data_IF_472237744226
#
_entry.id   IF_472237744226
#
_cell.length_a   1.000
_cell.length_b   1.000
_cell.length_c   1.000
_cell.angle_alpha   90.00
_cell.angle_beta   90.00
_cell.angle_gamma   90.00
#
_symmetry.space_group_name_H-M   'P 1'
#
loop_
_entity.id
_entity.type
_entity.pdbx_description
1 polymer ?
#
# COMPACT_ATOMS: atom_id res chain seq x y z
N UNK A 1 -12.99 -17.68 -4.12
CA UNK A 1 -13.42 -17.38 -2.53
C UNK A 1 -11.75 -17.67 -1.89
N UNK A 2 -11.42 -16.86 -0.55
CA UNK A 2 -10.20 -16.71 -0.17
C UNK A 2 -10.36 -16.92 1.61
N UNK A 3 -9.41 -17.82 1.80
CA UNK A 3 -8.88 -18.14 2.98
C UNK A 3 -8.61 -16.85 4.18
N UNK A 4 -8.64 -17.40 5.27
CA UNK A 4 -8.18 -15.56 5.96
C UNK A 4 -6.72 -15.65 5.96
N UNK A 5 -5.91 -16.52 5.30
CA UNK A 5 -4.49 -16.43 5.58
C UNK A 5 -4.34 -16.03 3.86
N UNK A 6 -4.81 -16.30 2.64
CA UNK A 6 -4.89 -15.56 2.20
C UNK A 6 -5.16 -14.09 1.76
N UNK A 7 -6.07 -13.53 2.24
CA UNK A 7 -6.27 -12.45 2.24
C UNK A 7 -5.20 -11.86 3.27
N UNK A 8 -4.99 -11.91 4.61
CA UNK A 8 -4.04 -11.35 5.30
C UNK A 8 -2.24 -11.33 4.44
N UNK A 9 -2.28 -12.42 3.40
CA UNK A 9 -1.04 -11.89 2.53
C UNK A 9 -1.41 -11.25 1.33
N UNK A 10 -2.60 -10.80 0.94
CA UNK A 10 -3.18 -10.07 0.10
C UNK A 10 -3.18 -8.15 0.52
N UNK A 11 -2.87 -8.22 1.65
CA UNK A 11 -3.29 -7.34 2.72
C UNK A 11 -1.55 -6.72 2.59
N UNK A 12 -0.66 -7.69 2.95
CA UNK A 12 0.87 -7.49 3.21
C UNK A 12 1.21 -6.65 2.06
N UNK A 13 0.90 -8.19 1.16
CA UNK A 13 1.70 -7.61 -0.45
C UNK A 13 0.73 -6.04 -0.92
N UNK A 14 -0.13 -5.59 -1.01
CA UNK A 14 -0.59 -4.31 -0.91
C UNK A 14 0.41 -3.77 -0.13
N UNK A 15 0.51 -3.63 0.88
CA UNK A 15 1.04 -2.67 1.87
C UNK A 15 2.29 -2.31 1.72
N UNK A 16 3.39 -3.71 1.29
CA UNK A 16 4.35 -3.79 0.90
C UNK A 16 4.90 -2.90 -0.73
N UNK A 17 4.21 -2.99 -1.15
CA UNK A 17 3.67 -2.17 -3.18
C UNK A 17 3.96 -0.92 -2.57
N UNK A 18 2.97 -0.46 -1.55
CA UNK A 18 2.85 1.18 -1.49
C UNK A 18 3.60 1.71 -0.54
N UNK A 19 4.61 0.95 -0.12
CA UNK A 19 5.88 1.07 0.64
C UNK A 19 6.80 1.69 -0.26
N UNK A 20 7.13 0.75 -0.99
CA UNK A 20 8.15 0.30 -2.56
C UNK A 20 7.75 1.63 -2.68
N UNK A 21 6.37 2.18 -3.35
CA UNK A 21 5.83 2.80 -4.19
C UNK A 21 6.33 4.57 -3.56
N UNK A 22 6.20 4.69 -2.21
CA UNK A 22 6.47 5.48 -1.49
C UNK A 22 7.52 6.53 -1.36
N UNK A 23 8.95 5.11 -0.83
CA UNK A 23 10.29 5.13 -0.67
C UNK A 23 10.67 5.32 -1.87
N UNK A 24 10.16 4.86 -3.25
CA UNK A 24 11.01 5.14 -4.63
C UNK A 24 10.50 7.19 -5.04
N UNK A 25 9.66 7.20 -4.41
CA UNK A 25 9.01 8.64 -5.08
C UNK A 25 10.11 9.61 -4.12
N UNK A 26 9.83 9.32 -2.76
CA UNK A 26 10.66 10.51 -2.06
C UNK A 26 12.51 10.44 -2.29
N UNK A 27 12.56 10.02 -3.25
CA UNK A 27 14.06 9.98 -3.61
C UNK A 27 14.25 10.95 -4.46
N UNK A 28 12.66 11.70 -5.12
CA UNK A 28 12.64 12.38 -6.25
C UNK A 28 12.38 14.13 -5.17
N UNK A 29 12.70 15.10 -5.52
CA UNK A 29 12.49 16.69 -4.50
C UNK A 29 11.07 16.67 -5.22
N UNK A 30 10.41 17.69 -4.74
CA UNK A 30 8.92 17.60 -4.26
C UNK A 30 8.62 18.61 -2.87
N UNK A 31 7.50 19.15 -3.30
CA UNK A 31 6.85 20.57 -2.18
C UNK A 31 7.07 19.39 -0.95
N UNK A 32 6.95 20.42 0.17
CA UNK A 32 7.51 19.96 1.47
C UNK A 32 6.13 19.42 1.83
N UNK A 33 5.01 20.39 1.24
CA UNK A 33 3.73 19.62 2.07
C UNK A 33 3.38 17.80 1.53
N UNK A 34 3.75 17.91 0.29
CA UNK A 34 3.11 16.69 -0.17
C UNK A 34 4.37 15.43 0.85
N UNK A 35 5.44 15.99 0.60
CA UNK A 35 6.90 15.38 1.74
C UNK A 35 5.99 14.88 3.10
N UNK A 36 5.85 15.37 3.42
CA UNK A 36 5.41 15.48 4.46
C UNK A 36 4.05 14.20 4.64
N UNK A 37 2.81 14.27 4.00
CA UNK A 37 1.50 13.43 3.44
C UNK A 37 2.49 11.94 3.29
N UNK A 38 3.45 12.36 2.56
CA UNK A 38 3.95 10.56 2.48
C UNK A 38 4.52 9.96 3.00
N UNK A 39 5.19 11.05 3.73
CA UNK A 39 5.90 10.51 4.66
C UNK A 39 4.75 9.93 6.33
N UNK A 40 3.96 10.12 6.38
CA UNK A 40 2.97 9.77 7.14
C UNK A 40 2.21 8.80 6.52
N UNK A 41 1.87 9.02 5.23
CA UNK A 41 1.19 7.32 5.21
C UNK A 41 2.55 6.42 4.68
N UNK A 42 3.46 5.95 5.12
CA UNK A 42 4.67 5.80 4.78
C UNK A 42 4.17 4.62 5.97
N UNK A 43 4.37 5.63 7.27
CA UNK A 43 4.54 5.19 8.72
C UNK A 43 3.38 4.51 8.75
N UNK A 44 2.03 4.51 8.16
CA UNK A 44 0.51 3.77 8.25
C UNK A 44 0.92 2.80 7.75
N UNK A 45 1.23 2.71 6.51
CA UNK A 45 1.99 1.07 6.12
C UNK A 45 2.95 0.50 7.12
N UNK A 46 3.39 0.94 7.27
CA UNK A 46 4.82 0.49 8.64
C UNK A 46 3.68 -0.52 9.49
N UNK A 47 2.70 0.52 10.12
CA UNK A 47 2.10 0.25 11.56
C UNK A 47 1.39 -1.17 10.34
N UNK A 48 0.98 -1.01 9.54
CA UNK A 48 -0.31 -2.43 9.28
C UNK A 48 0.70 -3.58 8.94
N UNK A 49 1.88 -3.40 8.32
CA UNK A 49 2.81 -4.61 7.50
C UNK A 49 3.04 -5.02 9.09
N UNK A 50 3.52 -4.23 10.32
CA UNK A 50 3.65 -4.65 11.51
C UNK A 50 2.31 -5.89 12.25
N UNK A 51 1.38 -5.20 11.92
CA UNK A 51 0.14 -6.10 12.43
C UNK A 51 0.12 -7.31 12.09
N UNK A 52 0.15 -7.13 10.19
CA UNK A 52 0.16 -8.38 9.39
C UNK A 52 1.25 -9.04 9.82
N UNK A 53 2.57 -9.10 10.38
CA UNK A 53 3.43 -10.00 11.01
C UNK A 53 2.97 -11.07 12.33
N UNK A 54 2.46 -9.25 12.87
CA UNK A 54 1.98 -10.23 14.55
C UNK A 54 0.78 -11.04 14.27
N UNK A 55 -0.42 -11.07 13.37
CA UNK A 55 -1.46 -11.89 13.52
C UNK A 55 -0.65 -13.16 12.47
N UNK A 56 0.30 -13.27 11.64
CA UNK A 56 0.50 -14.23 10.70
C UNK A 56 1.76 -15.49 11.78
N UNK A 57 2.51 -14.45 12.45
CA UNK A 57 3.08 -15.13 13.45
C UNK A 57 2.30 -15.78 14.99
N UNK A 58 1.33 -15.25 15.45
CA UNK A 58 0.32 -15.94 16.16
C UNK A 58 -0.10 -16.76 16.00
N UNK A 59 -0.52 -16.91 14.60
CA UNK A 59 -1.37 -18.30 13.55
C UNK A 59 -0.06 -19.55 13.13
N UNK A 60 0.72 -19.02 12.98
CA UNK A 60 2.04 -19.80 12.64
C UNK A 60 1.86 -19.78 11.24
N UNK A 61 1.41 -18.73 10.30
CA UNK A 61 1.55 -18.79 8.99
C UNK A 61 2.36 -18.14 8.20
N UNK A 62 3.25 -18.80 7.53
CA UNK A 62 4.68 -17.94 7.04
C UNK A 62 3.49 -17.15 5.80
N UNK A 63 3.58 -16.08 5.72
CA UNK A 63 3.23 -15.00 4.07
C UNK A 63 4.65 -15.30 3.09
N UNK A 64 4.23 -15.43 1.72
CA UNK A 64 5.02 -14.69 0.51
C UNK A 64 5.35 -13.46 1.01
N UNK A 65 7.06 -13.35 0.80
CA UNK A 65 7.66 -11.94 0.80
C UNK A 65 7.14 -11.50 -1.00
N UNK A 66 7.24 -9.98 -1.37
CA UNK A 66 7.76 -9.52 -2.49
C UNK A 66 8.83 -9.96 -3.34
N UNK A 67 8.61 -10.53 -4.44
CA UNK A 67 10.14 -11.15 -5.30
C UNK A 67 11.15 -9.99 -5.32
N UNK A 68 12.03 -9.60 -5.18
CA UNK A 68 12.66 -8.68 -5.29
C UNK A 68 12.98 -8.13 -6.89
N UNK A 69 12.46 -9.09 -7.63
CA UNK A 69 12.85 -8.25 -9.02
C UNK A 69 11.91 -7.58 -9.57
N UNK A 70 10.62 -7.58 -8.62
CA UNK A 70 9.16 -6.97 -8.73
C UNK A 70 9.98 -5.12 -7.96
N UNK A 71 10.55 -5.68 -6.71
CA UNK A 71 11.02 -4.56 -6.04
C UNK A 71 11.75 -3.50 -6.95
N UNK A 72 12.23 -3.69 -7.90
CA UNK A 72 13.99 -3.38 -8.65
C UNK A 72 12.74 -2.46 -10.17
N UNK A 73 12.24 -3.71 -10.51
CA UNK A 73 11.35 -2.87 -11.98
C UNK A 73 10.40 -2.07 -11.11
N UNK A 74 9.55 -1.98 -10.23
CA UNK A 74 8.60 -1.06 -9.88
C UNK A 74 9.56 0.60 -9.15
N UNK A 75 10.44 0.02 -9.01
CA UNK A 75 11.55 1.44 -8.55
C UNK A 75 12.34 1.83 -9.61
N UNK A 76 12.46 1.14 -10.42
CA UNK A 76 12.70 1.76 -12.18
C UNK A 76 11.55 2.92 -12.79
N UNK A 77 10.65 2.10 -13.02
CA UNK A 77 9.48 2.39 -13.29
C UNK A 77 8.73 3.69 -12.70
N UNK A 78 8.96 3.96 -11.22
CA UNK A 78 8.67 5.22 -10.45
C UNK A 78 9.58 6.29 -10.92
N UNK A 79 10.85 5.78 -10.79
CA UNK A 79 12.16 6.87 -11.27
C UNK A 79 11.56 7.25 -12.55
N UNK A 80 12.02 6.56 -13.71
CA UNK A 80 11.20 6.99 -15.16
C UNK A 80 10.18 7.69 -15.31
N UNK A 81 8.73 7.24 -14.14
CA UNK A 81 7.73 8.09 -14.52
C UNK A 81 7.80 9.65 -13.81
N UNK A 82 8.60 9.73 -13.05
CA UNK A 82 8.62 11.25 -12.21
C UNK A 82 9.75 11.82 -12.89
N UNK A 83 10.58 11.23 -14.21
CA UNK A 83 11.83 12.04 -14.49
C UNK A 83 11.26 13.94 -15.52
N UNK A 84 10.48 13.01 -15.90
CA UNK A 84 9.92 14.45 -16.57
C UNK A 84 8.16 15.22 -16.19
N UNK A 85 8.47 16.72 -16.23
CA UNK A 85 7.34 17.26 -16.37
C UNK A 85 6.68 17.51 -14.10
N UNK A 86 6.02 18.18 -14.67
CA UNK A 86 5.06 18.72 -12.72
C UNK A 86 5.39 17.43 -12.13
N UNK A 87 6.29 17.12 -11.19
CA UNK A 87 6.71 15.97 -10.29
C UNK A 87 5.86 15.97 -9.15
N UNK A 88 5.20 16.58 -8.37
CA UNK A 88 4.44 16.99 -7.33
C UNK A 88 3.13 16.25 -7.85
N UNK A 89 2.34 16.51 -9.50
CA UNK A 89 1.26 16.15 -9.62
C UNK A 89 1.63 14.46 -10.03
N UNK A 90 2.66 14.74 -10.79
CA UNK A 90 2.99 13.16 -10.93
C UNK A 90 2.58 11.92 -10.16
N UNK A 91 3.43 12.41 -8.83
CA UNK A 91 3.45 11.78 -7.72
C UNK A 91 2.37 11.45 -7.11
N UNK A 92 1.48 12.67 -7.00
CA UNK A 92 0.01 12.44 -6.44
C UNK A 92 -0.58 11.32 -7.57
N UNK A 93 -0.78 11.54 -8.51
CA UNK A 93 -1.65 10.62 -9.78
C UNK A 93 -0.96 9.32 -9.24
N UNK A 94 0.13 8.48 -9.49
CA UNK A 94 0.68 7.65 -9.00
C UNK A 94 0.19 7.32 -7.50
N UNK A 95 -0.05 8.29 -6.56
CA UNK A 95 -0.38 7.33 -5.23
C UNK A 95 -1.69 7.14 -5.65
N UNK A 96 -2.58 8.24 -6.19
CA UNK A 96 -4.16 7.65 -6.33
C UNK A 96 -4.19 6.63 -6.97
N UNK A 97 -3.65 6.43 -8.35
CA UNK A 97 -3.73 4.97 -8.81
C UNK A 97 -3.29 3.86 -8.27
N UNK A 98 -2.50 4.14 -7.57
CA UNK A 98 -1.97 2.75 -6.85
C UNK A 98 -2.88 2.31 -5.27
N UNK A 99 -3.21 3.65 -4.48
CA UNK A 99 -4.09 3.30 -3.89
C UNK A 99 -5.58 2.67 -3.95
N UNK A 100 -6.45 3.39 -5.32
CA UNK A 100 -7.35 2.79 -5.84
C UNK A 100 -7.29 1.53 -6.01
N UNK A 101 -6.24 0.84 -6.74
CA UNK A 101 -6.14 -0.40 -6.52
C UNK A 101 -5.86 -1.20 -5.78
N UNK A 102 -5.54 -0.76 -4.66
CA UNK A 102 -5.86 -0.95 -2.92
C UNK A 102 -6.80 -1.43 -2.55
N UNK A 103 -7.68 -0.17 -2.86
CA UNK A 103 -8.71 0.05 -2.56
C UNK A 103 -10.16 -1.47 -3.04
N UNK A 104 -10.02 -1.27 -4.73
CA UNK A 104 -10.92 -2.66 -5.39
C UNK A 104 -10.08 -3.99 -4.91
N UNK A 105 -8.80 -4.29 -4.93
CA UNK A 105 -8.29 -5.40 -4.52
C UNK A 105 -9.20 -5.56 -2.85
N UNK A 106 -8.76 -4.96 -2.17
CA UNK A 106 -9.21 -5.30 -0.89
C UNK A 106 -10.85 -5.32 -0.60
N UNK A 107 -11.33 -4.57 -1.34
CA UNK A 107 -13.17 -4.36 -1.65
C UNK A 107 -13.43 -6.52 -2.27
N UNK A 108 -12.64 -6.91 -3.13
CA UNK A 108 -12.83 -8.07 -3.14
C UNK A 108 -12.48 -9.19 -2.67
N UNK A 109 -11.06 -8.69 -1.47
CA UNK A 109 -10.78 -10.16 -0.91
C UNK A 109 -12.30 -9.91 0.61
N UNK A 110 -12.46 -8.81 0.29
CA UNK A 110 -13.62 -8.81 1.82
C UNK A 110 -14.99 -9.57 1.62
N UNK A 111 -15.07 -9.93 0.31
CA UNK A 111 -16.42 -10.36 -0.73
C UNK A 111 -16.29 -11.70 -1.02
N UNK A 112 -14.58 -12.00 -0.33
CA UNK A 112 -14.66 -13.61 -1.13
C UNK A 112 -14.05 -14.12 -0.17
N UNK A 113 -14.04 -13.22 1.49
CA UNK A 113 -13.13 -13.99 2.29
C UNK A 113 -14.38 -15.05 3.00
N UNK A 114 -13.79 -16.34 3.08
CA UNK A 114 -15.01 -17.38 3.24
C UNK A 114 -14.54 -17.45 5.03
N UNK A 115 -13.63 -17.32 5.50
CA UNK A 115 -13.55 -17.76 7.08
C UNK A 115 -13.27 -16.21 7.91
N UNK A 116 -14.26 -16.60 9.24
CA UNK A 116 -14.40 -15.20 9.81
C UNK A 116 -12.70 -14.89 10.97
N UNK A 117 -12.11 -14.77 10.30
CA UNK A 117 -11.01 -14.17 10.96
C UNK A 117 -11.44 -12.41 11.74
N UNK A 118 -11.56 -12.40 12.41
CA UNK A 118 -11.99 -10.65 13.00
C UNK A 118 -10.70 -9.77 13.30
N UNK A 119 -9.65 -10.03 13.21
CA UNK A 119 -8.47 -9.69 13.20
C UNK A 119 -7.77 -9.49 11.92
N UNK A 120 -8.14 -10.59 11.38
CA UNK A 120 -7.57 -10.13 9.27
C UNK A 120 -8.75 -9.06 8.95
N UNK A 121 -10.01 -9.28 9.47
CA UNK A 121 -10.71 -8.29 8.69
C UNK A 121 -10.55 -7.48 9.00
N UNK A 122 -10.57 -7.03 10.84
CA UNK A 122 -10.22 -5.34 11.11
C UNK A 122 -8.91 -4.80 10.39
N UNK A 123 -7.68 -5.77 10.10
CA UNK A 123 -6.57 -5.10 9.34
C UNK A 123 -7.18 -5.14 8.00
N UNK A 124 -7.74 -5.30 7.12
CA UNK A 124 -7.64 -5.76 6.29
C UNK A 124 -8.95 -4.57 5.71
N UNK A 125 -9.70 -4.22 6.81
CA UNK A 125 -10.66 -3.14 7.01
C UNK A 125 -9.83 -1.64 7.09
N UNK A 126 -8.47 -1.46 7.93
CA UNK A 126 -7.67 -0.47 8.50
C UNK A 126 -7.01 -0.28 6.95
N UNK A 127 -6.66 -1.22 6.03
CA UNK A 127 -5.93 -0.63 5.09
C UNK A 127 -6.78 0.11 4.03
N UNK A 128 -8.05 -0.73 3.80
CA UNK A 128 -9.18 -0.09 2.78
C UNK A 128 -9.38 1.65 3.40
N UNK A 129 -9.65 1.71 4.47
CA UNK A 129 -9.77 2.91 4.81
C UNK A 129 -8.84 3.93 5.17
N UNK A 130 -7.52 3.50 5.64
CA UNK A 130 -6.43 4.34 5.05
C UNK A 130 -6.22 4.29 3.62
N UNK A 131 -5.99 3.91 2.77
CA UNK A 131 -5.87 4.03 1.18
C UNK A 131 -6.77 4.95 0.59
N UNK A 132 -8.13 4.50 1.09
CA UNK A 132 -9.72 5.66 0.71
C UNK A 132 -8.76 7.05 1.30
N UNK A 133 -8.80 7.65 2.65
CA UNK A 133 -8.03 8.26 3.07
C UNK A 133 -6.61 9.04 2.34
N UNK A 134 -5.90 8.20 1.99
CA UNK A 134 -4.69 8.24 0.93
C UNK A 134 -4.91 9.33 -0.61
N UNK A 135 -5.71 8.62 -1.12
CA UNK A 135 -6.52 8.99 -2.86
C UNK A 135 -6.99 10.27 -2.16
N UNK A 136 -8.01 10.60 -1.53
CA UNK A 136 -8.42 12.21 -0.93
C UNK A 136 -7.46 12.84 -0.50
N UNK A 137 -6.53 13.01 0.15
CA UNK A 137 -5.04 13.63 0.47
C UNK A 137 -4.28 14.12 -0.87
N UNK A 138 -4.29 13.09 -1.67
CA UNK A 138 -3.46 13.04 -2.44
C UNK A 138 -4.14 14.57 -3.76
N UNK A 139 -5.48 14.24 -3.10
CA UNK A 139 -6.19 15.27 -4.67
C UNK A 139 -5.88 16.82 -4.87
N UNK A 140 -5.51 17.62 -3.74
CA UNK A 140 -4.74 18.93 -3.76
C UNK A 140 -3.47 18.79 -4.10
N UNK A 141 -3.00 17.78 -4.58
CA UNK A 141 -1.69 17.96 -5.20
C UNK A 141 -1.67 17.87 -6.30
N UNK A 142 -2.36 17.09 -7.08
CA UNK A 142 -2.81 16.89 -8.79
C UNK A 142 -2.17 18.19 -9.31
#
# INVERSE_FOLDING_TARGET
>A
MKNSKEVLSSVLKTTQMGQLGIRSALESEMAPALRSAMESQLREYDSIESEAHSIAKARNWELPELNPSIRFMTDRMTKMKLSRGDVNSKIAAMMIRGNTSGVIKGLKNLHQMTEQDKAVQALSNKLLDTESANVHQMKKFL
#
